data_IF_369630633703
#
_entry.id   IF_369630633703
#
_cell.length_a   1.000
_cell.length_b   1.000
_cell.length_c   1.000
_cell.angle_alpha   90.00
_cell.angle_beta   90.00
_cell.angle_gamma   90.00
#
_symmetry.space_group_name_H-M   'P 1'
#
loop_
_entity.id
_entity.type
_entity.pdbx_description
1 polymer ?
#
# COMPACT_ATOMS: atom_id res chain seq x y z
N UNK A 1 -10.90 -29.16 69.54
CA UNK A 1 -11.97 -30.31 69.22
C UNK A 1 -13.43 -29.08 68.84
N UNK A 2 -13.29 -28.97 67.01
CA UNK A 2 -14.37 -28.64 66.57
C UNK A 2 -14.25 -28.00 65.26
N UNK A 3 -14.28 -29.06 64.40
CA UNK A 3 -14.27 -29.00 62.91
C UNK A 3 -15.05 -27.66 62.57
N UNK A 4 -14.88 -27.06 61.45
CA UNK A 4 -15.51 -26.17 60.13
C UNK A 4 -15.05 -26.42 58.96
N UNK A 5 -15.56 -27.51 58.17
CA UNK A 5 -15.22 -27.39 56.47
C UNK A 5 -16.00 -26.11 56.27
N UNK A 6 -15.17 -25.44 55.40
CA UNK A 6 -16.25 -24.56 54.59
C UNK A 6 -15.63 -24.36 53.11
N UNK A 7 -16.33 -25.11 52.08
CA UNK A 7 -16.45 -25.22 51.00
C UNK A 7 -16.57 -24.08 50.56
N UNK A 8 -15.66 -23.44 49.41
CA UNK A 8 -16.09 -22.23 48.84
C UNK A 8 -15.93 -22.33 47.33
N UNK A 9 -16.56 -23.09 46.19
CA UNK A 9 -16.31 -22.62 45.30
C UNK A 9 -15.68 -22.08 44.25
N UNK A 10 -14.94 -23.29 42.86
CA UNK A 10 -14.52 -22.45 41.65
C UNK A 10 -14.97 -21.15 41.71
N UNK A 11 -13.95 -20.35 41.35
CA UNK A 11 -14.37 -18.88 40.23
C UNK A 11 -13.23 -19.20 39.43
N UNK A 12 -13.83 -19.88 38.45
CA UNK A 12 -12.71 -19.71 36.78
C UNK A 12 -13.03 -18.38 35.94
N UNK A 13 -11.91 -16.74 36.63
CA UNK A 13 -12.02 -16.27 35.92
C UNK A 13 -11.70 -16.26 34.20
N UNK A 14 -12.56 -16.63 33.52
CA UNK A 14 -12.33 -16.41 32.02
C UNK A 14 -11.80 -14.71 31.94
N UNK A 15 -11.01 -14.33 31.40
CA UNK A 15 -10.95 -12.90 31.03
C UNK A 15 -11.47 -13.10 29.17
N UNK A 16 -12.14 -12.95 29.38
CA UNK A 16 -12.89 -12.80 27.73
C UNK A 16 -12.06 -11.60 27.10
N UNK A 17 -10.95 -11.66 26.43
CA UNK A 17 -10.36 -11.01 25.15
C UNK A 17 -11.41 -10.54 24.58
N UNK A 18 -11.60 -9.13 24.50
CA UNK A 18 -12.28 -8.72 23.49
C UNK A 18 -11.42 -7.82 22.81
N UNK A 19 -11.26 -8.90 21.28
CA UNK A 19 -10.51 -8.37 20.16
C UNK A 19 -11.23 -7.33 19.47
N UNK A 20 -11.54 -6.23 20.15
CA UNK A 20 -12.34 -4.95 19.06
C UNK A 20 -11.39 -4.56 17.98
N UNK A 21 -11.26 -5.35 17.38
CA UNK A 21 -10.66 -4.69 15.66
C UNK A 21 -11.54 -3.75 15.00
N UNK A 22 -11.77 -2.64 15.59
CA UNK A 22 -12.90 -1.85 14.86
C UNK A 22 -11.63 -1.38 13.93
N UNK A 23 -11.64 -2.12 12.28
CA UNK A 23 -11.69 -1.33 11.06
C UNK A 23 -12.19 -0.21 10.87
N UNK A 24 -11.94 0.55 11.32
CA UNK A 24 -11.88 2.37 10.94
C UNK A 24 -12.13 2.33 9.84
N UNK A 25 -13.80 2.69 9.21
CA UNK A 25 -14.20 2.90 7.81
C UNK A 25 -13.49 4.23 7.35
N UNK A 26 -13.51 4.33 6.72
CA UNK A 26 -13.06 5.90 6.14
C UNK A 26 -14.35 6.94 5.69
N UNK A 27 -14.76 8.12 6.21
CA UNK A 27 -16.02 8.75 5.82
C UNK A 27 -15.77 8.48 4.30
N UNK A 28 -17.01 9.07 2.92
CA UNK A 28 -17.30 8.59 1.92
C UNK A 28 -16.40 10.42 0.91
N UNK A 29 -16.91 11.28 1.91
CA UNK A 29 -16.05 12.42 1.48
C UNK A 29 -14.28 12.78 1.94
N UNK A 30 -14.13 11.86 3.10
CA UNK A 30 -12.49 11.55 2.77
C UNK A 30 -11.84 10.77 1.72
N UNK A 31 -13.35 9.89 1.81
CA UNK A 31 -12.15 8.45 0.59
C UNK A 31 -12.02 9.24 -0.73
N UNK A 32 -13.02 10.11 -1.08
CA UNK A 32 -13.25 11.15 -2.50
C UNK A 32 -11.78 11.78 -2.23
N UNK A 33 -11.74 12.51 -1.37
CA UNK A 33 -10.56 13.46 -1.55
C UNK A 33 -9.18 12.95 -1.40
N UNK A 34 -8.75 11.69 -0.55
CA UNK A 34 -7.76 11.03 -0.65
C UNK A 34 -7.35 10.16 -2.13
N UNK A 35 -8.35 9.91 -2.69
CA UNK A 35 -8.63 8.81 -4.31
C UNK A 35 -8.65 10.44 -5.17
N UNK A 36 -8.39 11.40 -4.89
CA UNK A 36 -7.92 12.67 -5.76
C UNK A 36 -6.55 13.20 -5.40
N UNK A 37 -5.68 12.85 -4.17
CA UNK A 37 -4.49 12.89 -3.87
C UNK A 37 -4.05 11.73 -4.21
N UNK A 38 -4.35 10.77 -4.25
CA UNK A 38 -3.42 9.57 -5.28
C UNK A 38 -3.58 10.05 -6.91
N UNK A 39 -4.21 10.45 -7.15
CA UNK A 39 -4.78 10.60 -8.76
C UNK A 39 -3.78 11.74 -8.78
N UNK A 40 -3.41 12.66 -8.38
CA UNK A 40 -2.42 13.33 -8.87
C UNK A 40 -1.13 13.16 -8.48
N UNK A 41 -0.74 12.46 -7.84
CA UNK A 41 0.29 12.67 -7.22
C UNK A 41 0.69 10.81 -8.09
N UNK A 42 -0.04 10.29 -8.68
CA UNK A 42 0.51 9.40 -9.61
C UNK A 42 1.41 9.78 -11.08
N UNK A 43 1.63 10.67 -11.56
CA UNK A 43 2.52 11.10 -12.56
C UNK A 43 3.90 10.75 -11.60
N UNK A 44 4.36 12.16 -10.45
CA UNK A 44 5.17 11.78 -9.90
C UNK A 44 6.05 10.61 -9.37
N UNK A 45 5.00 9.68 -9.16
CA UNK A 45 5.23 8.39 -8.60
C UNK A 45 6.11 7.77 -9.79
N UNK A 46 5.28 7.74 -10.56
CA UNK A 46 5.61 7.39 -12.08
C UNK A 46 7.06 7.82 -12.55
N UNK A 47 6.98 8.52 -12.36
CA UNK A 47 8.49 9.27 -13.26
C UNK A 47 9.26 8.64 -12.38
N UNK A 48 9.61 8.63 -10.87
CA UNK A 48 10.72 8.20 -10.38
C UNK A 48 10.89 6.67 -10.42
N UNK A 49 9.38 5.65 -10.72
CA UNK A 49 9.51 4.31 -11.00
C UNK A 49 10.06 4.25 -12.47
N UNK A 50 10.04 5.09 -13.10
CA UNK A 50 10.56 4.97 -14.91
C UNK A 50 12.25 5.31 -14.34
N UNK A 51 12.42 6.09 -13.50
CA UNK A 51 14.23 6.54 -13.46
C UNK A 51 14.62 5.86 -12.37
N UNK A 52 14.22 4.47 -11.72
CA UNK A 52 14.58 3.37 -11.19
C UNK A 52 14.62 2.67 -12.10
N UNK A 53 13.77 2.32 -13.16
CA UNK A 53 13.77 1.19 -14.18
C UNK A 53 14.92 1.77 -15.08
N UNK A 54 14.88 3.13 -15.51
CA UNK A 54 15.82 3.88 -16.70
C UNK A 54 17.60 3.29 -16.26
N UNK A 55 18.12 2.60 -15.12
CA UNK A 55 19.47 1.99 -15.29
C UNK A 55 19.36 0.94 -15.24
N UNK A 56 18.39 0.28 -15.34
CA UNK A 56 18.37 -1.01 -16.07
C UNK A 56 19.00 -1.39 -17.28
N UNK A 57 20.24 -2.54 -17.33
CA UNK A 57 20.55 -2.55 -18.78
C UNK A 57 19.79 -4.00 -19.40
N UNK A 58 18.90 -4.28 -18.56
CA UNK A 58 18.09 -5.41 -18.87
C UNK A 58 16.91 -5.21 -19.76
N UNK A 59 16.82 -3.63 -20.03
CA UNK A 59 15.45 -2.88 -20.54
C UNK A 59 15.77 -2.18 -22.00
N UNK A 60 15.44 -2.99 -23.34
CA UNK A 60 15.73 -2.03 -24.42
C UNK A 60 14.51 -0.61 -23.85
N UNK A 61 14.73 0.58 -23.63
CA UNK A 61 13.81 1.45 -23.72
C UNK A 61 13.31 1.68 -24.91
N UNK A 62 13.78 1.31 -26.10
CA UNK A 62 12.62 1.70 -27.58
C UNK A 62 12.01 1.34 -28.03
N UNK A 63 11.73 -0.42 -26.94
CA UNK A 63 10.66 -1.50 -26.90
C UNK A 63 9.42 -0.60 -26.09
N UNK A 64 9.27 -0.15 -25.07
CA UNK A 64 8.70 0.35 -23.95
C UNK A 64 7.83 1.27 -24.61
N UNK A 65 6.35 1.13 -24.20
CA UNK A 65 5.25 2.36 -24.36
C UNK A 65 4.40 2.22 -23.04
N UNK A 66 4.60 2.95 -22.48
CA UNK A 66 3.62 3.32 -21.33
C UNK A 66 1.80 3.67 -21.69
N UNK A 67 1.31 2.82 -21.71
CA UNK A 67 -0.06 2.30 -21.82
C UNK A 67 -1.09 3.16 -21.28
N UNK A 68 -1.41 2.56 -19.71
CA UNK A 68 -2.10 3.30 -18.96
C UNK A 68 -1.51 3.16 -17.34
N UNK A 69 -2.04 4.33 -16.85
CA UNK A 69 -1.54 4.34 -15.27
C UNK A 69 -3.01 4.22 -14.08
N UNK A 70 -3.00 4.04 -13.73
CA UNK A 70 -4.14 4.11 -12.45
C UNK A 70 -3.33 4.06 -10.61
N UNK A 71 -4.31 4.66 -9.97
CA UNK A 71 -3.93 4.92 -8.87
C UNK A 71 -5.43 4.99 -8.07
N UNK A 72 -5.41 4.26 -6.41
CA UNK A 72 -6.33 3.87 -5.72
C UNK A 72 -5.23 4.05 -4.27
N UNK A 73 -6.91 5.12 -2.94
CA UNK A 73 -6.31 4.44 -1.43
C UNK A 73 -6.15 3.15 -1.35
N UNK A 74 -5.02 3.28 -1.02
CA UNK A 74 -4.89 2.17 0.29
C UNK A 74 -5.41 1.96 1.73
N UNK A 75 -6.45 1.75 1.45
CA UNK A 75 -7.71 1.75 2.83
C UNK A 75 -6.83 1.71 4.07
N UNK A 76 -6.27 0.11 4.06
CA UNK A 76 -5.38 -0.83 5.35
C UNK A 76 -4.41 0.32 5.85
N UNK A 77 -3.26 0.09 5.24
CA UNK A 77 -2.82 1.48 5.62
C UNK A 77 -2.87 2.63 5.79
N UNK A 78 -3.54 3.53 5.32
CA UNK A 78 -4.06 4.56 5.46
C UNK A 78 -5.21 5.16 6.95
N UNK A 79 -5.83 3.66 6.73
CA UNK A 79 -6.60 3.82 7.95
C UNK A 79 -5.49 3.62 9.08
N UNK A 80 -4.17 2.79 9.28
CA UNK A 80 -4.24 2.66 10.58
C UNK A 80 -3.02 3.27 10.98
N UNK A 81 -2.57 4.26 9.85
CA UNK A 81 -2.25 5.41 10.17
C UNK A 81 -3.09 6.73 10.97
N UNK A 82 -2.96 6.58 11.89
CA UNK A 82 -3.88 7.49 12.94
C UNK A 82 -3.12 9.03 12.46
N UNK A 83 -2.54 9.47 11.63
CA UNK A 83 -1.94 10.44 11.07
C UNK A 83 -2.86 11.35 9.81
N UNK A 84 -3.86 11.55 9.67
CA UNK A 84 -4.35 12.59 8.92
C UNK A 84 -4.02 13.27 7.69
N UNK A 85 -2.37 13.10 8.02
CA UNK A 85 -1.41 13.85 6.81
C UNK A 85 -0.77 13.01 5.67
N UNK A 86 -1.02 11.48 5.78
CA UNK A 86 -0.45 11.16 5.04
C UNK A 86 -1.29 9.62 4.59
N UNK A 87 -1.55 9.75 3.13
CA UNK A 87 -2.41 9.13 2.39
C UNK A 87 -1.27 8.06 1.53
N UNK A 88 -1.40 6.60 2.09
CA UNK A 88 -1.53 5.65 1.05
C UNK A 88 -1.86 4.77 0.28
N UNK A 89 -1.23 5.31 -1.22
CA UNK A 89 -1.63 4.78 -2.47
C UNK A 89 -1.27 3.80 -2.85
N UNK A 90 -2.05 2.89 -3.50
CA UNK A 90 -1.40 2.00 -4.49
C UNK A 90 -1.87 2.28 -6.30
N UNK A 91 -0.59 2.11 -6.99
CA UNK A 91 -0.10 2.33 -8.31
C UNK A 91 -0.10 0.93 -9.18
N UNK A 92 -0.93 1.22 -10.14
CA UNK A 92 -1.03 0.20 -11.17
C UNK A 92 -0.36 0.67 -12.56
N UNK A 93 0.81 0.25 -13.17
CA UNK A 93 1.04 1.23 -14.30
C UNK A 93 1.45 -0.07 -15.57
N UNK A 94 0.82 0.25 -16.46
CA UNK A 94 0.57 -0.95 -17.60
C UNK A 94 1.94 -0.21 -18.61
N UNK A 95 3.21 -0.95 -19.14
CA UNK A 95 3.50 -1.10 -19.87
C UNK A 95 3.12 -2.11 -21.13
N UNK A 96 3.20 -1.54 -22.35
CA UNK A 96 3.49 -2.60 -23.28
C UNK A 96 5.16 -2.58 -24.01
N UNK A 97 5.76 -3.85 -23.82
CA UNK A 97 7.30 -3.85 -24.09
C UNK A 97 7.30 -4.87 -25.29
N UNK A 98 7.54 -4.51 -26.50
CA UNK A 98 7.69 -4.96 -27.81
C UNK A 98 6.20 -5.46 -28.19
N UNK A 99 5.63 -7.09 -27.84
CA UNK A 99 4.58 -7.19 -28.48
C UNK A 99 4.12 -7.75 -26.98
N UNK A 100 4.50 -7.53 -25.63
CA UNK A 100 4.14 -8.05 -24.59
C UNK A 100 3.39 -7.08 -23.77
N UNK A 101 2.81 -7.58 -22.97
CA UNK A 101 1.51 -6.33 -21.97
C UNK A 101 2.34 -6.61 -20.38
N UNK A 102 2.43 -5.86 -19.96
CA UNK A 102 3.42 -5.87 -18.56
C UNK A 102 2.87 -5.18 -17.11
N UNK A 103 2.86 -5.31 -15.94
CA UNK A 103 2.54 -4.41 -15.28
C UNK A 103 3.62 -4.44 -14.08
N UNK A 104 3.10 -3.06 -13.44
CA UNK A 104 3.84 -2.80 -12.46
C UNK A 104 2.55 -2.30 -11.31
N UNK A 105 2.71 -3.41 -10.66
CA UNK A 105 2.20 -2.87 -8.93
C UNK A 105 2.97 -2.23 -7.97
N UNK A 106 2.75 -1.41 -7.64
CA UNK A 106 3.19 -0.32 -6.63
C UNK A 106 2.70 0.25 -5.54
N UNK A 107 3.52 1.04 -4.73
CA UNK A 107 2.83 1.84 -3.17
C UNK A 107 3.37 2.88 -3.28
N UNK A 108 2.82 3.79 -3.15
CA UNK A 108 3.63 5.07 -2.76
C UNK A 108 2.49 5.93 -1.68
N UNK A 109 3.25 7.23 -0.84
CA UNK A 109 2.91 7.82 0.57
C UNK A 109 2.51 9.02 -0.46
N UNK A 110 1.87 9.89 -0.12
CA UNK A 110 1.52 11.04 -0.38
C UNK A 110 1.66 11.90 1.29
N UNK A 111 1.89 13.13 1.67
CA UNK A 111 2.20 13.92 2.34
C UNK A 111 1.65 15.03 2.16
N UNK A 112 0.31 15.20 2.56
CA UNK A 112 -0.78 16.19 2.20
C UNK A 112 -0.55 17.63 2.48
N UNK A 113 0.18 17.57 3.36
CA UNK A 113 0.85 19.33 3.49
C UNK A 113 1.94 19.98 3.17
N UNK A 114 2.63 19.27 2.64
CA UNK A 114 4.16 18.87 2.27
C UNK A 114 4.00 18.73 0.17
N UNK A 115 2.65 18.60 -0.07
CA UNK A 115 2.59 18.05 -1.40
C UNK A 115 3.83 17.22 -1.89
N UNK A 116 4.30 16.07 -0.97
CA UNK A 116 5.64 15.62 -1.34
C UNK A 116 5.34 14.08 -1.46
N UNK A 117 5.23 13.94 -2.53
CA UNK A 117 5.61 12.20 -2.83
C UNK A 117 6.25 11.62 -2.37
N UNK A 118 6.02 10.09 -1.75
CA UNK A 118 7.56 9.50 -1.01
C UNK A 118 7.31 8.20 -1.73
N UNK A 119 8.04 7.17 -2.17
CA UNK A 119 8.02 5.91 -2.50
C UNK A 119 8.58 5.10 -1.88
N UNK A 120 8.35 4.04 -0.77
CA UNK A 120 9.01 3.48 -0.03
C UNK A 120 10.02 2.48 -1.42
N UNK A 121 11.70 2.70 -1.04
CA UNK A 121 12.56 2.11 -1.82
C UNK A 121 12.66 0.48 -2.08
N UNK A 122 12.77 -0.34 -1.23
CA UNK A 122 12.42 -1.14 -0.61
C UNK A 122 11.08 -1.89 -1.49
N UNK A 123 10.06 -1.42 -1.88
CA UNK A 123 8.99 -1.80 -2.35
C UNK A 123 8.78 -1.71 -3.94
N UNK A 124 9.82 -0.16 -3.99
CA UNK A 124 10.03 0.07 -5.71
C UNK A 124 10.72 -0.74 -6.24
N UNK A 125 12.00 -1.30 -5.37
CA UNK A 125 12.95 -2.81 -5.92
C UNK A 125 12.26 -4.07 -6.15
N UNK A 126 11.36 -4.30 -5.21
CA UNK A 126 10.42 -5.77 -5.45
C UNK A 126 9.98 -5.56 -6.77
N UNK A 127 9.23 -3.90 -6.91
CA UNK A 127 8.09 -3.95 -8.33
C UNK A 127 9.12 -3.98 -9.25
N UNK A 128 9.96 -3.83 -9.62
CA UNK A 128 11.11 -3.24 -10.39
C UNK A 128 11.77 -4.64 -10.47
N UNK A 129 12.36 -5.19 -9.54
CA UNK A 129 12.56 -6.60 -10.04
C UNK A 129 11.28 -7.85 -10.84
N UNK A 130 9.79 -7.86 -10.15
CA UNK A 130 8.97 -8.09 -10.67
C UNK A 130 8.52 -8.13 -11.52
N UNK A 131 8.51 -6.69 -12.64
CA UNK A 131 8.81 -6.01 -13.47
C UNK A 131 9.55 -6.82 -14.53
N UNK A 132 11.08 -6.88 -14.31
CA UNK A 132 11.81 -7.55 -15.16
C UNK A 132 11.80 -8.81 -15.02
N UNK A 133 11.72 -9.71 -14.34
CA UNK A 133 11.05 -11.36 -14.10
C UNK A 133 9.91 -11.35 -15.27
N UNK A 134 8.75 -10.77 -15.51
CA UNK A 134 7.98 -10.39 -16.39
C UNK A 134 8.06 -10.50 -18.05
N UNK A 135 9.05 -9.64 -17.73
CA UNK A 135 9.96 -9.67 -19.26
C UNK A 135 10.17 -10.62 -19.89
N UNK A 136 11.33 -11.35 -19.02
CA UNK A 136 12.36 -12.60 -19.29
C UNK A 136 11.39 -13.95 -19.40
N UNK A 137 10.50 -13.84 -18.58
CA UNK A 137 9.66 -15.27 -18.72
C UNK A 137 8.88 -14.68 -19.80
#
# INVERSE_FOLDING_TARGET
MKNTLLFSSLLTFNSLITFDSYAQVLPPEQTAHYQLVCQGALNAHGLRLFDALANSEFLDWTLIKTAQQTSRVNYTRTVDTLNERTVHCDAVIQYQYDHKNVVIKTMYVVDQDRDSVHSELAELDESVRDFLVQLMV
#
